data_IF_322409951406
#
_entry.id   IF_322409951406
#
_cell.length_a   1.000
_cell.length_b   1.000
_cell.length_c   1.000
_cell.angle_alpha   90.00
_cell.angle_beta   90.00
_cell.angle_gamma   90.00
#
_symmetry.space_group_name_H-M   'P 1'
#
loop_
_entity.id
_entity.type
_entity.pdbx_description
1 polymer ?
#
# COMPACT_ATOMS: atom_id res chain seq x y z
N UNK A 1 -19.85 -15.45 -0.14
CA UNK A 1 -19.21 -16.07 -1.65
C UNK A 1 -18.32 -15.65 -2.23
N UNK A 2 -17.63 -14.59 -2.67
CA UNK A 2 -16.60 -15.12 -3.72
C UNK A 2 -15.06 -14.54 -2.66
N UNK A 3 -14.82 -14.94 -1.04
CA UNK A 3 -14.19 -14.97 -0.21
C UNK A 3 -14.20 -16.02 0.05
N UNK A 4 -15.53 -16.89 0.25
CA UNK A 4 -15.79 -18.07 0.61
C UNK A 4 -14.86 -19.23 -0.81
N UNK A 5 -15.31 -18.61 -1.93
CA UNK A 5 -14.65 -19.30 -3.62
C UNK A 5 -13.59 -19.59 -3.41
N UNK A 6 -12.25 -17.92 -2.84
CA UNK A 6 -11.23 -18.18 -2.44
C UNK A 6 -10.75 -18.84 -1.78
N UNK A 7 -10.96 -19.14 -0.37
CA UNK A 7 -10.55 -19.75 0.65
C UNK A 7 -11.04 -21.27 -0.14
N UNK A 8 -11.70 -21.73 -0.77
CA UNK A 8 -11.56 -22.53 -1.62
C UNK A 8 -11.33 -22.82 -2.90
N UNK A 9 -10.72 -22.03 -3.02
CA UNK A 9 -9.35 -21.98 -4.32
C UNK A 9 -8.31 -22.29 -4.05
N UNK A 10 -8.06 -22.14 -2.57
CA UNK A 10 -6.53 -22.28 -1.73
C UNK A 10 -6.84 -23.82 -1.46
N UNK A 11 -7.78 -24.33 -1.02
CA UNK A 11 -7.74 -26.01 -0.94
C UNK A 11 -7.78 -26.51 -1.93
N UNK A 12 -8.46 -26.17 -3.25
CA UNK A 12 -8.25 -26.61 -4.76
C UNK A 12 -7.02 -26.48 -5.28
N UNK A 13 -6.20 -25.20 -5.25
CA UNK A 13 -5.00 -24.72 -5.51
C UNK A 13 -3.62 -26.26 -5.04
N UNK A 14 -3.79 -26.75 -4.05
CA UNK A 14 -3.07 -27.98 -3.67
C UNK A 14 -2.37 -27.70 -2.29
N UNK A 15 -3.18 -27.08 -1.20
CA UNK A 15 -2.38 -27.72 -0.03
C UNK A 15 -3.19 -28.90 0.51
N UNK A 16 -3.73 -29.86 -0.19
CA UNK A 16 -4.09 -30.93 0.15
C UNK A 16 -2.73 -31.76 -1.01
N UNK A 17 -1.97 -32.33 -0.27
CA UNK A 17 -1.01 -33.51 -0.45
C UNK A 17 -0.50 -33.62 -1.83
N UNK A 18 0.87 -32.29 -2.09
CA UNK A 18 1.74 -33.06 -2.17
C UNK A 18 3.42 -32.09 -1.94
N UNK A 19 3.63 -31.41 -0.68
CA UNK A 19 4.84 -30.85 -0.89
C UNK A 19 5.99 -32.63 -1.11
N UNK A 20 6.46 -32.37 -1.99
CA UNK A 20 7.60 -33.20 -2.55
C UNK A 20 8.32 -32.65 -0.44
N UNK A 21 8.33 -34.19 0.06
CA UNK A 21 9.29 -34.75 0.80
C UNK A 21 10.57 -34.40 0.93
N UNK A 22 11.08 -33.64 -0.12
CA UNK A 22 12.89 -33.84 -0.57
C UNK A 22 13.38 -33.12 0.72
N UNK A 23 14.28 -33.92 1.52
CA UNK A 23 15.10 -33.52 2.47
C UNK A 23 16.06 -32.48 1.45
N UNK A 24 15.76 -31.65 1.40
CA UNK A 24 17.17 -30.34 0.65
C UNK A 24 17.86 -30.06 1.92
N UNK A 25 19.00 -29.93 1.87
CA UNK A 25 20.11 -29.71 2.65
C UNK A 25 18.96 -28.91 3.58
N UNK A 26 19.46 -28.93 5.00
CA UNK A 26 19.27 -28.59 6.42
C UNK A 26 19.95 -27.03 5.96
N UNK A 27 19.35 -26.22 4.75
CA UNK A 27 20.02 -24.90 5.75
C UNK A 27 19.90 -24.24 6.56
N UNK A 28 20.96 -24.27 7.28
CA UNK A 28 20.90 -23.49 8.88
C UNK A 28 19.73 -22.72 9.14
N UNK A 29 19.79 -22.17 10.51
CA UNK A 29 18.62 -21.13 10.49
C UNK A 29 19.29 -20.23 10.05
N UNK A 30 19.00 -18.92 9.48
CA UNK A 30 20.00 -17.67 8.69
C UNK A 30 20.27 -17.67 10.22
N UNK A 31 21.64 -17.39 10.26
CA UNK A 31 22.46 -16.85 11.32
C UNK A 31 22.41 -15.49 11.68
N UNK A 32 22.05 -15.23 12.65
CA UNK A 32 21.40 -13.73 12.98
C UNK A 32 22.14 -12.84 12.18
N UNK A 33 21.56 -11.73 11.69
CA UNK A 33 22.36 -10.97 10.52
C UNK A 33 23.69 -10.25 11.06
N UNK A 34 24.39 -10.54 10.53
CA UNK A 34 25.61 -9.94 11.21
C UNK A 34 25.05 -8.41 11.05
N UNK A 35 26.14 -7.69 12.00
CA UNK A 35 25.17 -6.26 12.72
C UNK A 35 25.35 -5.38 11.33
N UNK A 36 24.28 -4.68 10.83
CA UNK A 36 24.25 -3.81 9.59
C UNK A 36 25.57 -3.03 9.43
N UNK A 37 26.18 -2.99 8.87
CA UNK A 37 26.86 -1.88 8.09
C UNK A 37 26.27 -0.71 8.87
N UNK A 38 27.04 0.41 9.71
CA UNK A 38 26.74 1.91 10.20
C UNK A 38 25.71 2.07 9.09
N UNK A 39 24.63 2.06 9.43
CA UNK A 39 22.97 2.22 7.92
C UNK A 39 23.72 3.94 7.27
N UNK A 40 24.26 4.93 8.19
CA UNK A 40 25.31 5.71 6.86
C UNK A 40 26.07 5.52 5.98
N UNK A 41 26.85 4.16 5.92
CA UNK A 41 27.21 3.62 5.31
C UNK A 41 26.48 2.66 4.01
N UNK A 42 25.32 1.88 4.16
CA UNK A 42 24.41 1.66 3.90
C UNK A 42 23.51 2.81 2.99
N UNK A 43 23.26 4.04 3.16
CA UNK A 43 22.51 5.14 2.69
C UNK A 43 23.90 5.78 2.07
N UNK A 44 25.46 6.08 2.32
CA UNK A 44 26.08 6.48 0.85
C UNK A 44 25.89 5.48 0.03
N UNK A 45 25.93 4.38 -0.08
CA UNK A 45 25.67 3.31 -1.30
C UNK A 45 24.56 3.44 -1.88
N UNK A 46 23.67 3.55 -1.15
CA UNK A 46 22.44 3.86 -2.02
C UNK A 46 22.23 4.80 -2.67
N UNK A 47 22.66 5.81 -1.80
CA UNK A 47 22.90 7.51 -2.56
C UNK A 47 23.46 7.09 -3.91
N UNK A 48 24.73 6.37 -3.45
CA UNK A 48 25.63 6.67 -5.43
C UNK A 48 24.81 5.81 -6.08
N UNK A 49 24.29 4.29 -5.86
CA UNK A 49 23.44 3.96 -6.51
C UNK A 49 22.63 4.25 -6.77
N UNK A 50 21.43 4.83 -6.45
CA UNK A 50 20.35 5.78 -6.96
C UNK A 50 20.47 7.05 -8.30
N UNK A 51 21.57 7.29 -8.32
CA UNK A 51 21.77 8.29 -9.00
C UNK A 51 20.73 9.75 -8.90
N UNK A 52 20.58 10.03 -7.57
CA UNK A 52 19.76 10.58 -7.38
C UNK A 52 20.42 12.42 -7.26
N UNK A 53 21.30 11.98 -6.81
CA UNK A 53 22.56 13.40 -6.12
C UNK A 53 23.27 13.98 -7.61
N UNK A 54 23.00 15.16 -8.21
CA UNK A 54 23.32 15.54 -9.11
C UNK A 54 25.39 16.10 -8.67
N UNK A 55 26.09 15.70 -9.45
CA UNK A 55 27.69 15.28 -8.47
C UNK A 55 28.28 16.98 -9.00
N UNK A 56 27.55 18.18 -9.06
CA UNK A 56 28.11 19.31 -9.15
C UNK A 56 27.83 20.00 -7.75
N UNK A 57 26.55 19.94 -6.95
CA UNK A 57 26.07 20.83 -6.23
C UNK A 57 25.38 20.26 -4.86
N UNK A 58 25.84 18.84 -5.08
CA UNK A 58 25.06 17.76 -3.97
C UNK A 58 23.81 17.70 -3.39
N UNK A 59 22.77 18.71 -4.78
CA UNK A 59 21.62 18.64 -4.28
C UNK A 59 20.64 17.71 -5.06
N UNK A 60 19.60 17.33 -4.62
CA UNK A 60 18.81 16.33 -5.22
C UNK A 60 17.52 17.20 -5.90
N UNK A 61 17.27 17.30 -7.25
CA UNK A 61 16.51 18.53 -7.40
C UNK A 61 15.52 17.79 -8.51
N UNK A 62 13.91 17.65 -8.27
CA UNK A 62 13.39 16.76 -8.91
C UNK A 62 12.95 18.31 -10.04
N UNK A 63 13.30 17.67 -11.41
CA UNK A 63 12.49 18.69 -12.38
C UNK A 63 11.21 18.53 -12.69
N UNK A 64 10.24 19.37 -13.12
CA UNK A 64 8.58 19.30 -13.26
C UNK A 64 8.68 18.48 -13.92
N UNK A 65 9.11 17.59 -14.90
CA UNK A 65 9.10 16.41 -15.99
C UNK A 65 7.86 15.16 -15.05
N UNK A 66 9.28 14.97 -13.81
CA UNK A 66 9.09 14.00 -13.24
C UNK A 66 8.29 14.08 -12.33
N UNK A 67 7.80 15.55 -11.48
CA UNK A 67 6.24 15.83 -10.41
C UNK A 67 5.71 15.58 -11.41
N UNK A 68 5.49 15.96 -12.53
CA UNK A 68 4.45 15.80 -13.54
C UNK A 68 3.99 14.55 -13.79
N UNK A 69 4.99 13.87 -13.98
CA UNK A 69 4.44 12.41 -14.12
C UNK A 69 3.81 11.92 -12.49
N UNK A 70 4.37 12.09 -11.98
CA UNK A 70 3.99 11.80 -10.44
C UNK A 70 2.57 12.11 -10.03
N UNK A 71 1.99 13.56 -10.33
CA UNK A 71 0.97 14.00 -10.21
C UNK A 71 0.00 13.09 -11.26
N UNK A 72 0.10 13.28 -12.15
CA UNK A 72 -0.63 12.12 -13.34
C UNK A 72 -0.71 10.87 -12.91
N UNK A 73 -0.13 10.19 -12.63
CA UNK A 73 0.23 8.81 -11.67
C UNK A 73 -1.43 8.94 -10.41
N UNK A 74 -1.25 9.95 -9.56
CA UNK A 74 -2.09 10.21 -8.62
C UNK A 74 -3.38 10.90 -9.48
N UNK A 75 -3.85 11.37 -10.29
CA UNK A 75 -4.38 12.03 -11.20
C UNK A 75 -4.61 13.16 -10.03
N UNK A 76 -3.91 13.91 -10.41
CA UNK A 76 -3.37 14.94 -9.98
C UNK A 76 -3.16 16.35 -10.48
N UNK A 77 -3.07 16.24 -12.07
CA UNK A 77 -1.86 16.87 -13.30
C UNK A 77 -3.23 17.78 -13.61
N UNK A 78 -4.33 17.86 -13.18
CA UNK A 78 -5.67 19.06 -13.78
C UNK A 78 -6.16 18.29 -14.88
N UNK A 79 -5.49 17.35 -15.87
CA UNK A 79 -6.06 16.57 -17.07
C UNK A 79 -7.26 15.71 -16.68
N UNK A 80 -8.47 16.90 -17.02
CA UNK A 80 -9.48 15.74 -17.38
C UNK A 80 -9.48 15.73 -18.91
N UNK A 81 -9.90 14.49 -19.49
CA UNK A 81 -10.69 14.28 -20.70
C UNK A 81 -12.13 15.27 -20.47
N UNK A 82 -11.71 15.76 -21.56
CA UNK A 82 -13.49 16.97 -21.24
C UNK A 82 -14.26 16.13 -21.35
N UNK A 83 -15.60 16.30 -20.48
CA UNK A 83 -16.58 15.45 -20.46
C UNK A 83 -17.76 15.89 -21.21
N UNK A 84 -18.97 15.24 -22.21
CA UNK A 84 -19.41 16.29 -23.02
C UNK A 84 -20.07 16.75 -21.88
N UNK A 85 -21.38 17.81 -21.65
CA UNK A 85 -21.67 18.77 -21.02
C UNK A 85 -22.75 18.21 -19.79
N UNK A 86 -23.51 18.93 -19.11
CA UNK A 86 -23.19 20.17 -18.82
C UNK A 86 -21.41 20.06 -17.64
N UNK A 87 -20.98 21.60 -17.87
CA UNK A 87 -20.40 21.29 -17.23
C UNK A 87 -19.90 22.39 -15.77
N UNK A 88 -20.08 21.26 -14.55
CA UNK A 88 -19.61 22.07 -13.33
C UNK A 88 -17.87 22.34 -14.01
N UNK A 89 -17.52 23.48 -13.52
CA UNK A 89 -16.10 23.92 -13.67
C UNK A 89 -15.34 22.90 -13.09
N UNK A 90 -14.02 22.16 -13.32
CA UNK A 90 -12.85 21.40 -12.19
C UNK A 90 -12.50 23.03 -11.86
N UNK A 91 -12.69 22.87 -10.72
CA UNK A 91 -11.99 23.81 -9.32
C UNK A 91 -10.55 23.45 -9.75
N UNK A 92 -9.79 24.04 -10.44
CA UNK A 92 -8.12 23.98 -10.74
C UNK A 92 -8.00 23.58 -9.07
N UNK A 93 -6.72 22.80 -9.39
CA UNK A 93 -6.27 21.99 -7.96
C UNK A 93 -5.26 22.94 -7.40
N UNK A 94 -5.85 24.15 -7.04
CA UNK A 94 -5.63 25.30 -6.51
C UNK A 94 -5.31 25.56 -4.90
N UNK A 95 -6.46 24.23 -4.22
CA UNK A 95 -6.39 23.62 -2.99
C UNK A 95 -5.08 22.73 -2.36
N UNK A 96 -4.09 22.47 -3.86
CA UNK A 96 -3.02 21.69 -3.76
C UNK A 96 -1.88 22.88 -3.18
N UNK A 97 -0.93 22.55 -2.47
CA UNK A 97 0.23 23.09 -1.74
C UNK A 97 0.82 23.67 -2.88
N UNK A 98 1.64 24.94 -3.09
CA UNK A 98 2.20 25.78 -4.15
C UNK A 98 3.10 25.18 -4.91
N UNK A 99 4.17 24.05 -4.06
CA UNK A 99 5.03 23.17 -4.85
C UNK A 99 4.44 22.33 -5.80
N UNK A 100 3.08 22.11 -5.71
CA UNK A 100 2.60 21.07 -6.85
C UNK A 100 1.79 21.98 -8.00
N UNK A 101 1.65 23.37 -7.80
CA UNK A 101 0.50 23.75 -8.93
C UNK A 101 1.45 24.30 -10.00
N UNK A 102 0.55 24.65 -11.07
CA UNK A 102 1.46 25.23 -12.40
C UNK A 102 1.54 26.70 -12.42
N UNK A 103 2.30 27.05 -13.22
CA UNK A 103 3.98 26.19 -13.35
C UNK A 103 4.74 25.66 -12.62
N UNK A 104 4.60 24.41 -13.17
CA UNK A 104 5.86 23.10 -12.00
C UNK A 104 7.25 24.18 -12.07
N UNK A 105 7.61 24.46 -11.12
CA UNK A 105 9.24 24.75 -10.94
C UNK A 105 9.95 23.40 -10.29
N UNK A 106 11.11 23.38 -10.34
CA UNK A 106 11.97 22.31 -10.11
C UNK A 106 12.31 22.50 -8.93
N UNK A 107 11.98 21.29 -7.92
CA UNK A 107 12.01 21.55 -6.14
C UNK A 107 13.13 20.78 -5.71
N UNK A 108 13.46 21.09 -5.20
CA UNK A 108 14.51 20.77 -3.97
C UNK A 108 14.50 19.91 -3.02
N UNK A 109 14.44 18.33 -3.06
CA UNK A 109 14.33 17.72 -2.21
C UNK A 109 15.46 16.89 -1.40
N UNK A 110 16.53 17.88 -1.42
CA UNK A 110 17.96 17.22 -0.66
C UNK A 110 17.59 16.85 1.02
N UNK A 111 16.61 18.00 1.46
CA UNK A 111 16.38 17.88 3.14
C UNK A 111 15.34 16.22 3.02
N UNK A 112 14.55 16.25 1.76
CA UNK A 112 13.87 14.79 2.28
C UNK A 112 14.99 13.95 2.06
N UNK A 113 15.58 13.73 1.21
CA UNK A 113 16.54 12.51 1.17
C UNK A 113 17.66 12.18 1.81
N UNK A 114 18.31 13.27 2.61
CA UNK A 114 19.36 13.60 3.21
C UNK A 114 19.02 13.52 4.64
N UNK A 115 17.98 14.45 5.17
CA UNK A 115 17.61 13.64 6.60
C UNK A 115 16.75 12.77 6.56
N UNK A 116 15.82 12.56 5.77
CA UNK A 116 14.93 11.05 6.28
C UNK A 116 15.01 9.75 5.89
N UNK A 117 15.71 9.56 5.04
CA UNK A 117 16.27 8.15 4.26
C UNK A 117 17.46 7.79 5.27
N UNK A 118 17.97 8.13 5.90
CA UNK A 118 19.12 8.06 6.63
C UNK A 118 18.71 7.51 8.26
N UNK A 119 17.32 8.18 8.59
CA UNK A 119 16.73 8.35 9.60
C UNK A 119 16.02 6.71 9.53
N UNK A 120 14.93 6.84 8.69
CA UNK A 120 14.42 5.38 8.41
C UNK A 120 15.14 4.37 8.26
N UNK A 121 16.27 4.15 7.64
CA UNK A 121 17.33 3.06 7.99
C UNK A 121 18.02 2.70 9.37
N UNK A 122 17.89 4.02 9.75
CA UNK A 122 18.50 3.73 11.20
C UNK A 122 16.85 3.28 11.91
N UNK A 123 16.07 3.69 11.87
CA UNK A 123 14.41 3.43 12.79
C UNK A 123 14.27 1.75 12.67
N UNK A 124 14.31 1.20 11.26
CA UNK A 124 14.25 0.37 11.03
C UNK A 124 15.34 -0.43 10.54
N UNK A 125 15.95 -1.15 11.58
CA UNK A 125 17.24 -2.08 10.90
C UNK A 125 16.81 -2.86 9.60
N UNK A 126 15.29 -3.35 9.51
CA UNK A 126 14.99 -3.96 8.08
C UNK A 126 15.56 -3.68 6.75
N UNK A 127 14.92 -2.23 6.84
CA UNK A 127 14.89 -1.71 5.64
C UNK A 127 16.45 -1.13 5.49
N UNK A 128 17.50 -1.26 6.54
CA UNK A 128 18.58 -1.44 5.98
C UNK A 128 19.16 -2.61 5.78
N UNK A 129 18.88 -3.47 6.17
CA UNK A 129 18.62 -5.10 5.46
C UNK A 129 18.47 -5.16 3.85
N UNK A 130 17.22 -4.75 3.87
CA UNK A 130 16.68 -4.95 2.34
C UNK A 130 17.38 -3.96 1.58
N UNK A 131 17.48 -3.12 1.90
CA UNK A 131 18.54 -2.04 0.90
C UNK A 131 19.86 -2.59 0.85
N UNK A 132 21.02 -3.40 1.75
CA UNK A 132 22.04 -3.89 1.71
C UNK A 132 21.60 -4.73 0.84
N UNK A 133 20.90 -5.90 0.68
CA UNK A 133 20.76 -6.67 -0.17
C UNK A 133 20.41 -6.16 -1.71
N UNK A 134 19.54 -5.41 -1.75
CA UNK A 134 19.71 -4.71 -3.34
C UNK A 134 20.93 -4.17 -3.52
N UNK A 135 21.94 -3.90 -2.72
CA UNK A 135 23.28 -2.86 -3.12
C UNK A 135 24.19 -4.55 -3.21
N UNK A 136 24.35 -5.10 -2.72
CA UNK A 136 25.01 -7.17 -3.00
C UNK A 136 25.03 -7.20 -4.35
N UNK A 137 25.68 -7.62 -4.83
CA UNK A 137 26.49 -8.48 -6.47
C UNK A 137 25.76 -7.34 -7.39
N UNK A 138 25.52 -5.89 -7.29
CA UNK A 138 25.19 -5.46 -8.23
C UNK A 138 23.55 -5.68 -8.76
N UNK A 139 22.42 -6.12 -7.48
CA UNK A 139 21.52 -6.43 -7.83
C UNK A 139 20.21 -5.96 -8.44
N UNK A 140 20.40 -4.09 -7.76
CA UNK A 140 20.30 -3.29 -8.23
C UNK A 140 20.28 -3.12 -10.07
N UNK A 141 21.22 -3.43 -10.80
CA UNK A 141 21.37 -3.01 -11.83
C UNK A 141 20.62 -4.35 -12.96
N UNK A 142 20.50 -5.42 -11.94
CA UNK A 142 19.79 -6.74 -12.70
C UNK A 142 18.26 -6.81 -12.24
N UNK A 143 17.75 -5.59 -11.51
CA UNK A 143 16.51 -5.87 -10.99
C UNK A 143 15.05 -5.14 -11.82
N UNK A 144 15.94 -4.53 -13.70
CA UNK A 144 15.03 -4.02 -14.23
C UNK A 144 15.37 -4.08 -15.96
N UNK A 145 15.94 -5.52 -16.20
CA UNK A 145 16.73 -5.66 -17.67
C UNK A 145 16.72 -7.05 -17.54
N UNK A 146 16.15 -7.51 -18.83
CA UNK A 146 16.30 -6.82 -20.22
C UNK A 146 18.13 -7.48 -20.64
N UNK A 147 18.48 -8.13 -20.17
CA UNK A 147 20.04 -8.16 -21.20
C UNK A 147 19.38 -8.55 -22.21
N UNK A 148 18.31 -9.15 -23.11
CA UNK A 148 18.34 -8.91 -24.33
C UNK A 148 17.34 -7.42 -24.67
N UNK A 149 16.75 -7.34 -25.71
CA UNK A 149 16.70 -5.60 -26.11
C UNK A 149 15.23 -6.07 -26.34
N UNK A 150 14.18 -6.35 -25.24
CA UNK A 150 12.74 -6.63 -25.99
C UNK A 150 11.81 -6.09 -25.31
N UNK A 151 12.05 -5.16 -24.48
CA UNK A 151 11.11 -4.09 -23.91
C UNK A 151 11.68 -2.64 -23.84
N UNK A 152 10.95 -2.31 -24.79
CA UNK A 152 10.69 -0.44 -24.72
C UNK A 152 10.13 0.13 -23.42
N UNK A 153 9.99 -0.50 -22.72
CA UNK A 153 9.60 0.25 -21.47
C UNK A 153 10.31 -0.24 -20.35
N UNK A 154 11.55 -1.28 -20.21
CA UNK A 154 12.13 -0.90 -19.05
C UNK A 154 12.79 0.37 -18.14
N UNK A 155 12.69 0.82 -17.21
CA UNK A 155 13.42 2.15 -16.87
C UNK A 155 14.79 1.81 -15.81
N UNK A 156 15.62 2.43 -15.95
CA UNK A 156 16.56 1.84 -14.98
C UNK A 156 16.54 2.76 -13.48
N UNK A 157 17.14 1.50 -13.05
CA UNK A 157 17.14 1.92 -11.24
C UNK A 157 17.47 3.44 -10.57
N UNK A 158 17.95 4.07 -11.48
CA UNK A 158 18.17 5.68 -11.01
C UNK A 158 17.38 6.76 -11.66
N UNK A 159 16.34 6.02 -12.74
CA UNK A 159 15.23 6.81 -12.80
C UNK A 159 13.94 6.75 -12.05
N UNK A 160 13.97 5.43 -11.52
CA UNK A 160 13.25 4.81 -10.54
C UNK A 160 12.84 5.39 -9.67
N UNK A 161 14.25 5.70 -8.49
CA UNK A 161 14.51 6.20 -7.61
C UNK A 161 13.82 7.88 -8.09
N UNK A 162 14.21 8.17 -8.86
CA UNK A 162 13.75 9.84 -9.09
C UNK A 162 12.20 9.26 -9.34
N UNK A 163 11.26 8.77 -9.78
CA UNK A 163 10.17 8.67 -9.78
C UNK A 163 9.74 8.20 -8.21
N UNK A 164 10.29 7.43 -7.85
CA UNK A 164 9.68 6.99 -6.54
C UNK A 164 10.04 8.26 -5.71
N UNK A 165 10.95 8.98 -5.42
CA UNK A 165 11.22 10.14 -4.48
C UNK A 165 9.73 11.37 -5.09
N UNK A 166 9.56 11.33 -6.28
CA UNK A 166 8.69 12.36 -6.92
C UNK A 166 7.30 12.02 -6.19
N UNK A 167 7.26 10.74 -5.99
CA UNK A 167 5.91 10.44 -5.65
C UNK A 167 5.64 10.16 -3.79
N UNK A 168 7.11 9.64 -3.44
CA UNK A 168 6.84 10.29 -2.10
C UNK A 168 7.05 11.68 -1.69
N UNK A 169 7.69 12.53 -2.03
CA UNK A 169 7.09 14.19 -2.02
C UNK A 169 5.96 14.54 -2.34
N UNK A 170 5.14 14.42 -3.24
CA UNK A 170 3.67 14.59 -3.54
C UNK A 170 3.20 14.04 -2.27
N UNK A 171 3.42 12.67 -1.85
CA UNK A 171 2.67 12.26 -1.12
C UNK A 171 2.69 13.32 -0.03
N UNK A 172 4.15 13.42 0.44
CA UNK A 172 4.17 14.20 1.76
C UNK A 172 3.86 15.73 1.90
N UNK A 173 3.49 15.98 0.62
CA UNK A 173 2.65 17.53 0.23
C UNK A 173 1.06 17.40 0.86
N UNK A 174 0.97 15.95 0.34
CA UNK A 174 -0.64 15.55 0.61
C UNK A 174 -1.04 15.46 1.88
N UNK A 175 0.05 14.88 3.10
CA UNK A 175 0.07 14.49 3.97
C UNK A 175 -0.15 15.43 4.83
N UNK A 176 0.64 16.98 4.42
CA UNK A 176 0.57 18.32 5.18
C UNK A 176 -0.29 19.35 4.85
N UNK A 177 -1.81 18.87 3.88
CA UNK A 177 -2.59 19.87 3.58
C UNK A 177 -3.44 20.07 5.15
N UNK A 178 -3.84 21.09 5.33
CA UNK A 178 -5.23 20.76 5.96
C UNK A 178 -6.81 20.63 5.90
N UNK A 179 -7.18 19.77 6.53
CA UNK A 179 -8.73 19.25 6.79
C UNK A 179 -9.51 19.87 5.33
N UNK A 180 -9.40 21.09 5.51
CA UNK A 180 -10.52 21.71 4.18
C UNK A 180 -10.14 21.43 2.91
N UNK A 181 -8.97 21.19 2.74
CA UNK A 181 -8.09 20.77 1.51
C UNK A 181 -8.12 18.97 1.06
N UNK A 182 -7.92 18.39 2.03
CA UNK A 182 -8.58 16.77 2.62
C UNK A 182 -9.67 16.33 2.14
N UNK A 183 -10.54 17.41 2.31
CA UNK A 183 -11.98 17.68 1.92
C UNK A 183 -12.08 18.00 0.72
N UNK A 184 -11.64 18.74 0.35
CA UNK A 184 -11.72 19.27 -2.00
C UNK A 184 -10.64 18.16 -2.50
N UNK A 185 -9.43 17.75 -1.69
CA UNK A 185 -9.06 16.02 -3.20
C UNK A 185 -9.82 15.29 -2.60
N UNK A 186 -10.49 14.90 -1.59
CA UNK A 186 -11.52 14.00 -1.55
C UNK A 186 -12.32 14.22 -2.22
N UNK A 187 -13.42 14.71 -2.37
CA UNK A 187 -14.50 15.60 -3.57
C UNK A 187 -14.20 15.15 -5.03
N UNK A 188 -12.66 15.16 -5.36
CA UNK A 188 -12.23 15.30 -6.22
C UNK A 188 -11.98 13.81 -6.84
N UNK A 189 -11.55 13.69 -5.90
CA UNK A 189 -11.43 11.84 -6.58
C UNK A 189 -12.75 11.17 -6.23
N UNK A 190 -13.49 12.04 -5.82
CA UNK A 190 -14.93 11.08 -5.84
C UNK A 190 -16.23 11.55 -7.56
N UNK A 191 -15.81 12.90 -7.89
CA UNK A 191 -15.72 13.18 -9.02
C UNK A 191 -15.43 12.69 -10.15
N UNK A 192 -14.14 12.07 -10.13
CA UNK A 192 -13.71 11.10 -10.81
C UNK A 192 -14.18 9.77 -11.09
N UNK A 193 -14.55 9.31 -10.00
CA UNK A 193 -15.10 8.12 -9.72
C UNK A 193 -16.61 8.06 -10.10
N UNK A 194 -17.34 9.14 -10.14
CA UNK A 194 -18.89 9.13 -10.42
C UNK A 194 -19.04 9.59 -11.75
N UNK A 195 -18.52 10.09 -12.69
CA UNK A 195 -18.36 10.82 -13.53
C UNK A 195 -18.59 9.41 -14.89
N UNK A 196 -17.37 8.31 -14.59
CA UNK A 196 -17.31 7.68 -15.28
C UNK A 196 -18.23 6.28 -15.18
N UNK A 197 -19.37 5.95 -14.58
CA UNK A 197 -20.40 5.09 -14.42
C UNK A 197 -21.35 5.41 -15.25
N UNK A 198 -21.37 6.82 -16.34
CA UNK A 198 -22.23 6.79 -17.53
C UNK A 198 -22.00 6.82 -18.99
N UNK A 199 -20.52 5.85 -18.97
CA UNK A 199 -19.92 5.78 -20.51
C UNK A 199 -19.78 4.02 -20.65
N UNK A 200 -19.88 3.23 -20.18
CA UNK A 200 -19.37 2.04 -20.16
C UNK A 200 -20.43 0.61 -20.18
N UNK A 201 -21.65 1.13 -20.81
CA UNK A 201 -22.91 0.10 -21.02
C UNK A 201 -22.09 -0.62 -22.20
N UNK A 202 -21.26 -1.28 -22.11
CA UNK A 202 -20.56 -2.42 -22.89
C UNK A 202 -20.83 -3.47 -22.33
N UNK A 203 -21.08 -4.27 -23.50
CA UNK A 203 -21.95 -5.63 -22.93
C UNK A 203 -20.64 -6.02 -22.53
N UNK A 204 -21.14 -7.12 -21.37
CA UNK A 204 -20.28 -7.91 -20.15
C UNK A 204 -18.98 -8.87 -20.74
N UNK A 205 -18.22 -8.45 -20.71
CA UNK A 205 -17.12 -9.14 -21.61
C UNK A 205 -16.55 -10.29 -20.27
N UNK A 206 -16.76 -11.58 -20.34
CA UNK A 206 -16.23 -12.78 -19.53
C UNK A 206 -14.74 -12.16 -19.19
N UNK A 207 -14.74 -11.28 -18.13
CA UNK A 207 -13.31 -10.98 -17.21
C UNK A 207 -13.19 -12.22 -17.02
N UNK A 208 -11.41 -12.52 -16.71
CA UNK A 208 -10.90 -13.63 -16.70
C UNK A 208 -11.26 -14.05 -14.66
N UNK A 209 -11.65 -14.58 -14.12
CA UNK A 209 -11.80 -14.86 -13.23
C UNK A 209 -10.69 -13.84 -11.86
N UNK A 210 -8.79 -14.18 -12.43
CA UNK A 210 -8.51 -13.59 -11.79
C UNK A 210 -8.75 -11.97 -11.61
N UNK A 211 -8.61 -11.08 -12.64
CA UNK A 211 -9.11 -10.06 -12.96
C UNK A 211 -10.28 -9.46 -12.11
N UNK A 212 -11.54 -10.29 -12.58
CA UNK A 212 -12.59 -9.98 -11.90
C UNK A 212 -12.57 -9.79 -9.70
N UNK A 213 -11.54 -10.85 -9.15
CA UNK A 213 -10.99 -10.97 -7.96
C UNK A 213 -10.26 -9.57 -7.74
N UNK A 214 -9.14 -9.32 -8.59
CA UNK A 214 -8.86 -8.69 -8.39
C UNK A 214 -9.29 -7.11 -8.17
N UNK A 215 -10.47 -6.60 -8.96
CA UNK A 215 -11.30 -5.55 -9.22
C UNK A 215 -11.97 -5.83 -7.70
N UNK A 216 -12.40 -6.74 -7.68
CA UNK A 216 -13.56 -6.92 -6.15
C UNK A 216 -12.58 -6.75 -4.72
N UNK A 217 -11.00 -7.02 -4.81
CA UNK A 217 -9.92 -7.00 -3.51
C UNK A 217 -9.94 -5.67 -4.20
N UNK A 218 -9.92 -5.02 -4.59
CA UNK A 218 -9.09 -3.73 -4.74
C UNK A 218 -10.64 -2.62 -4.72
N UNK A 219 -11.63 -3.08 -5.15
CA UNK A 219 -13.15 -2.11 -4.40
C UNK A 219 -13.38 -2.25 -2.91
N UNK A 220 -12.86 -3.71 -2.62
CA UNK A 220 -13.12 -3.72 -0.82
C UNK A 220 -11.94 -2.76 -0.34
N UNK A 221 -10.69 -3.29 -0.71
CA UNK A 221 -9.97 -1.83 -0.06
C UNK A 221 -10.21 -0.30 -0.27
N UNK A 222 -10.28 -0.28 -0.98
CA UNK A 222 -11.15 1.26 -1.71
C UNK A 222 -12.04 1.94 -0.51
N UNK A 223 -13.25 0.84 -0.36
CA UNK A 223 -14.37 1.15 0.92
C UNK A 223 -13.58 1.03 2.30
N UNK A 224 -12.81 0.14 2.56
CA UNK A 224 -12.52 -0.15 3.97
C UNK A 224 -11.93 1.04 4.50
N UNK A 225 -10.54 1.27 3.52
CA UNK A 225 -9.87 2.83 3.71
C UNK A 225 -10.86 4.17 3.98
N UNK A 226 -11.81 4.29 2.93
CA UNK A 226 -13.21 5.25 3.20
C UNK A 226 -13.86 5.13 4.67
N UNK A 227 -14.15 3.87 5.01
CA UNK A 227 -14.66 3.56 6.28
C UNK A 227 -13.81 3.69 7.49
N UNK A 228 -12.46 3.71 7.22
CA UNK A 228 -11.23 4.11 8.23
C UNK A 228 -11.19 5.29 8.94
N UNK A 229 -11.03 6.17 7.37
CA UNK A 229 -11.53 7.83 7.19
C UNK A 229 -12.66 8.22 8.14
N UNK A 230 -14.03 7.65 7.97
CA UNK A 230 -15.22 8.03 8.37
C UNK A 230 -14.94 7.79 9.70
N UNK A 231 -14.46 6.27 10.42
CA UNK A 231 -14.46 6.21 11.73
C UNK A 231 -13.58 7.12 12.67
N UNK A 232 -12.19 7.60 12.21
CA UNK A 232 -11.23 8.72 12.59
C UNK A 232 -11.99 10.22 12.36
N UNK A 233 -12.99 10.13 11.67
CA UNK A 233 -13.51 11.98 11.97
C UNK A 233 -14.87 11.95 12.66
N UNK A 234 -15.48 10.38 12.86
CA UNK A 234 -16.39 10.25 14.06
C UNK A 234 -15.67 10.54 15.63
N UNK A 235 -14.52 10.15 15.65
CA UNK A 235 -13.85 10.17 16.92
C UNK A 235 -13.36 10.85 16.83
N UNK A 236 -12.83 12.27 16.21
CA UNK A 236 -12.85 13.83 16.46
C UNK A 236 -13.46 14.03 16.68
N UNK A 237 -14.88 13.81 16.17
CA UNK A 237 -16.23 14.99 16.51
C UNK A 237 -16.64 14.35 18.18
N UNK A 238 -16.22 13.22 18.47
CA UNK A 238 -16.68 12.51 19.83
C UNK A 238 -15.50 13.01 21.05
N UNK A 239 -14.37 13.80 20.49
CA UNK A 239 -13.45 13.99 21.11
C UNK A 239 -13.82 15.49 21.64
N UNK A 240 -14.46 16.37 20.88
CA UNK A 240 -15.11 17.87 21.44
C UNK A 240 -16.66 17.29 22.46
N UNK A 241 -17.10 16.28 22.19
CA UNK A 241 -18.39 16.03 23.16
C UNK A 241 -18.01 15.74 24.66
N UNK A 242 -18.69 16.39 25.59
CA UNK A 242 -18.17 15.91 26.98
C UNK A 242 -17.99 14.76 27.21
N UNK A 243 -17.52 14.29 28.36
CA UNK A 243 -17.21 12.58 28.75
C UNK A 243 -18.38 12.30 29.29
N UNK A 244 -18.65 10.84 28.65
CA UNK A 244 -19.93 10.29 29.11
C UNK A 244 -19.79 8.80 29.03
N UNK A 245 -20.67 7.70 29.50
CA UNK A 245 -20.45 6.72 29.44
C UNK A 245 -20.64 6.16 28.01
N UNK A 246 -21.67 7.51 27.33
CA UNK A 246 -22.26 6.62 25.84
C UNK A 246 -21.02 7.26 24.76
N UNK A 247 -20.20 8.51 25.30
CA UNK A 247 -18.90 8.49 24.70
C UNK A 247 -18.00 7.42 24.50
N UNK A 248 -17.49 7.37 25.79
CA UNK A 248 -16.92 5.71 25.68
C UNK A 248 -16.91 4.40 25.19
N UNK A 249 -18.43 4.54 25.42
CA UNK A 249 -18.93 3.44 24.54
C UNK A 249 -18.85 3.23 22.89
N UNK A 250 -19.01 4.57 22.49
CA UNK A 250 -19.31 5.17 21.21
C UNK A 250 -17.37 5.21 20.75
N UNK A 251 -16.39 5.19 21.26
CA UNK A 251 -15.21 5.19 20.96
C UNK A 251 -14.48 4.01 21.02
N UNK A 252 -15.20 2.90 22.03
CA UNK A 252 -14.46 1.44 22.29
C UNK A 252 -15.39 0.67 20.93
N UNK A 253 -16.36 1.15 20.50
CA UNK A 253 -17.24 0.55 19.17
C UNK A 253 -16.40 0.94 18.01
N UNK A 254 -16.24 2.41 17.72
CA UNK A 254 -15.73 2.66 16.80
C UNK A 254 -13.81 1.88 16.83
N UNK A 255 -12.79 1.82 17.81
CA UNK A 255 -12.13 1.20 17.88
C UNK A 255 -12.19 0.11 17.49
N UNK A 256 -13.02 -0.76 17.82
CA UNK A 256 -13.26 -2.42 17.26
C UNK A 256 -13.12 -1.93 15.73
N UNK A 257 -14.37 -1.67 15.41
CA UNK A 257 -14.49 -1.09 14.15
C UNK A 257 -13.21 -0.68 12.81
N UNK A 258 -12.24 -0.23 13.35
CA UNK A 258 -11.03 0.39 12.80
C UNK A 258 -10.14 -0.64 13.00
N UNK A 259 -10.00 -1.67 13.98
CA UNK A 259 -9.09 -3.05 14.31
C UNK A 259 -9.16 -3.98 13.07
N UNK A 260 -11.15 -4.28 13.40
CA UNK A 260 -11.27 -4.92 12.49
C UNK A 260 -11.39 -4.73 10.91
N UNK A 261 -11.27 -3.31 10.36
CA UNK A 261 -10.82 -2.93 8.88
C UNK A 261 -9.40 -3.50 8.79
N UNK A 262 -8.21 -3.04 9.48
CA UNK A 262 -7.20 -3.07 10.00
C UNK A 262 -6.84 -4.53 9.55
N UNK A 263 -7.65 -5.68 10.31
CA UNK A 263 -7.56 -7.05 9.93
C UNK A 263 -8.00 -7.33 8.60
N UNK A 264 -8.97 -6.61 7.74
CA UNK A 264 -9.57 -7.08 6.96
C UNK A 264 -8.61 -6.84 5.75
N UNK A 265 -7.41 -5.85 6.05
CA UNK A 265 -7.15 -5.61 4.86
C UNK A 265 -5.51 -6.83 4.71
N UNK A 266 -5.08 -6.57 6.39
CA UNK A 266 -4.40 -7.66 5.78
C UNK A 266 -4.76 -9.17 5.36
N UNK A 267 -5.79 -9.63 5.73
CA UNK A 267 -6.53 -10.74 5.67
C UNK A 267 -6.04 -10.95 3.85
N UNK A 268 -6.61 -9.53 3.15
CA UNK A 268 -6.89 -9.91 2.00
C UNK A 268 -5.24 -9.87 1.30
N UNK A 269 -4.22 -9.19 1.97
CA UNK A 269 -3.07 -9.09 1.68
C UNK A 269 -2.07 -10.82 1.66
N UNK A 270 -2.51 -11.30 2.89
CA UNK A 270 -2.09 -12.72 3.19
C UNK A 270 -2.65 -13.35 2.33
N UNK A 271 -4.05 -13.22 1.91
CA UNK A 271 -4.54 -14.28 0.48
C UNK A 271 -3.83 -14.26 -0.36
N UNK A 272 -3.36 -12.95 -1.02
CA UNK A 272 -2.76 -12.18 -2.02
C UNK A 272 -1.44 -12.76 -2.30
N UNK A 273 -1.00 -12.96 -1.06
CA UNK A 273 0.63 -13.41 -1.21
C UNK A 273 0.58 -14.91 -1.79
N UNK A 274 -0.19 -15.73 -0.81
CA UNK A 274 -0.74 -16.89 -0.87
C UNK A 274 -1.28 -17.25 -2.77
N UNK A 275 -2.18 -16.70 -2.60
CA UNK A 275 -2.91 -16.76 -4.20
C UNK A 275 -2.20 -16.21 -5.54
N UNK A 276 -1.58 -15.85 -5.71
CA UNK A 276 -0.52 -14.94 -6.34
C UNK A 276 0.68 -14.76 -6.29
N UNK A 277 1.00 -14.03 -5.55
CA UNK A 277 2.74 -13.84 -4.92
C UNK A 277 3.74 -14.92 -4.68
N UNK A 278 3.01 -16.12 -4.57
CA UNK A 278 3.34 -17.69 -4.01
C UNK A 278 4.18 -17.24 -2.95
N UNK A 279 4.15 -15.97 -2.26
CA UNK A 279 5.00 -15.35 -0.57
C UNK A 279 4.78 -16.15 0.76
N UNK A 280 4.87 -17.22 0.27
CA UNK A 280 4.41 -18.00 1.99
C UNK A 280 5.22 -16.96 3.34
N UNK A 281 6.43 -16.59 3.32
CA UNK A 281 7.35 -16.07 4.57
C UNK A 281 6.58 -15.02 4.81
N UNK A 282 6.42 -13.83 3.90
CA UNK A 282 5.55 -12.53 3.59
C UNK A 282 3.90 -12.82 4.43
N UNK A 283 3.40 -13.61 3.90
CA UNK A 283 2.31 -14.48 4.57
C UNK A 283 2.54 -14.96 5.78
N UNK A 284 3.12 -15.43 6.40
CA UNK A 284 3.77 -16.00 7.61
C UNK A 284 3.50 -14.51 8.86
N UNK A 285 4.18 -13.42 7.82
CA UNK A 285 4.51 -12.34 8.95
C UNK A 285 2.99 -11.54 8.76
N UNK A 286 1.94 -11.42 7.71
CA UNK A 286 0.93 -11.13 8.22
C UNK A 286 -0.44 -11.86 8.89
N UNK A 287 0.10 -13.45 9.15
CA UNK A 287 -0.64 -13.77 10.26
C UNK A 287 0.14 -13.62 11.46
N UNK A 288 1.08 -13.39 11.63
CA UNK A 288 1.38 -12.71 13.12
C UNK A 288 0.97 -11.20 13.17
N UNK A 289 0.99 -10.44 12.65
CA UNK A 289 0.19 -9.44 13.02
C UNK A 289 -1.53 -9.39 13.23
N UNK A 290 -1.82 -10.15 12.84
CA UNK A 290 -3.18 -10.66 13.20
C UNK A 290 -3.49 -11.78 14.52
N UNK A 291 -2.71 -12.06 14.75
CA UNK A 291 -2.74 -12.89 16.28
C UNK A 291 -1.84 -12.10 16.98
N UNK A 292 -1.47 -10.84 16.79
CA UNK A 292 -0.94 -9.82 17.76
C UNK A 292 -1.87 -8.36 17.59
N UNK A 293 -2.56 -8.34 18.98
CA UNK A 293 -3.50 -7.03 18.32
C UNK A 293 -2.84 -5.77 17.87
N UNK A 294 -3.47 -5.20 17.29
CA UNK A 294 -3.00 -3.91 16.57
C UNK A 294 -3.19 -2.69 17.81
N UNK A 295 -3.33 -2.76 19.06
CA UNK A 295 -3.94 -2.24 20.39
C UNK A 295 -5.43 -1.50 20.18
N UNK A 296 -5.58 -0.36 20.98
CA UNK A 296 -6.82 0.39 21.09
C UNK A 296 -6.79 1.91 20.77
N UNK A 297 -7.68 2.17 20.40
CA UNK A 297 -7.65 3.63 19.36
C UNK A 297 -8.60 4.61 20.55
N UNK A 298 -8.12 5.74 20.55
CA UNK A 298 -8.42 6.68 21.68
C UNK A 298 -8.85 7.58 21.11
N UNK A 299 -9.57 8.97 21.85
CA UNK A 299 -10.58 9.60 20.84
C UNK A 299 -9.60 10.92 20.51
N UNK A 300 -8.10 10.71 20.67
CA UNK A 300 -7.42 12.01 20.37
C UNK A 300 -7.00 11.08 19.19
N UNK A 301 -7.65 10.29 18.52
CA UNK A 301 -7.23 9.91 17.17
C UNK A 301 -5.79 8.56 17.37
N UNK A 302 -5.30 8.37 18.82
CA UNK A 302 -4.16 8.13 19.17
C UNK A 302 -4.36 6.61 18.87
N UNK A 303 -3.67 5.66 18.87
CA UNK A 303 -3.73 4.30 19.07
C UNK A 303 -2.43 3.60 20.21
N UNK A 304 -2.97 2.64 20.73
CA UNK A 304 -1.67 1.87 21.68
C UNK A 304 -1.10 1.00 20.69
N UNK A 305 -0.30 1.37 20.11
CA UNK A 305 0.24 0.77 18.89
C UNK A 305 2.13 0.13 19.38
N UNK A 306 2.19 -0.88 19.75
CA UNK A 306 3.80 -1.66 19.73
C UNK A 306 4.74 -0.89 18.51
N UNK A 307 5.70 -0.40 19.60
CA UNK A 307 6.30 -0.32 18.16
C UNK A 307 6.68 -1.62 17.05
N UNK A 308 7.30 -3.11 17.69
CA UNK A 308 7.30 -4.02 17.03
C UNK A 308 6.30 -4.82 16.25
N UNK A 309 5.09 -4.11 16.35
CA UNK A 309 3.55 -4.33 15.43
C UNK A 309 3.55 -3.17 14.23
N UNK A 310 4.18 -2.38 14.38
CA UNK A 310 4.56 -1.22 13.47
C UNK A 310 5.63 -1.20 12.49
N UNK A 311 6.99 -1.94 13.42
CA UNK A 311 7.66 -1.94 12.40
C UNK A 311 7.33 -3.30 11.53
N UNK A 312 6.72 -4.24 12.08
CA UNK A 312 6.99 -5.10 10.83
C UNK A 312 5.92 -4.89 10.46
N UNK A 313 5.05 -4.26 10.44
CA UNK A 313 3.79 -3.60 9.38
C UNK A 313 4.32 -3.18 8.00
N UNK A 314 5.38 -1.90 8.31
CA UNK A 314 5.99 -1.64 7.47
C UNK A 314 7.07 -2.37 6.75
N UNK A 315 7.72 -3.01 7.32
CA UNK A 315 8.49 -3.97 6.75
C UNK A 315 8.12 -5.25 5.95
N UNK A 316 6.49 -5.32 6.12
CA UNK A 316 5.80 -6.48 5.82
C UNK A 316 5.26 -5.94 4.44
N UNK A 317 4.61 -4.76 4.50
CA UNK A 317 4.45 -4.11 3.54
C UNK A 317 5.30 -3.60 2.33
N UNK A 318 6.49 -3.45 2.33
CA UNK A 318 7.72 -2.89 2.03
C UNK A 318 7.85 -4.44 0.59
N UNK A 319 7.78 -5.52 1.16
CA UNK A 319 8.13 -6.56 0.41
C UNK A 319 7.42 -6.73 -0.62
N UNK A 320 5.99 -5.93 -0.75
CA UNK A 320 4.99 -5.59 -1.83
C UNK A 320 5.28 -4.72 -2.76
N UNK A 321 6.30 -3.80 -2.63
CA UNK A 321 6.89 -2.86 -3.31
C UNK A 321 7.60 -3.94 -5.06
N UNK A 322 6.53 -4.21 -5.67
CA UNK A 322 7.55 -4.99 -6.60
C UNK A 322 7.50 -4.10 -8.20
N UNK A 323 8.44 -4.01 -8.96
CA UNK A 323 8.86 -2.93 -9.71
C UNK A 323 8.31 -3.29 -11.17
N UNK A 324 8.15 -4.79 -11.54
CA UNK A 324 7.81 -5.03 -12.62
C UNK A 324 6.48 -4.72 -13.47
N UNK A 325 5.68 -4.19 -12.84
CA UNK A 325 3.96 -4.18 -13.08
C UNK A 325 3.70 -2.35 -12.83
N UNK A 326 3.69 -1.77 -14.14
CA UNK A 326 2.94 -0.47 -13.94
C UNK A 326 2.64 0.14 -13.01
N UNK A 327 1.54 1.40 -13.13
CA UNK A 327 1.76 2.69 -12.37
C UNK A 327 1.36 2.24 -11.09
N UNK A 328 0.97 0.86 -10.97
CA UNK A 328 -0.03 -0.11 -9.40
C UNK A 328 1.70 0.32 -8.26
N UNK A 329 3.10 0.47 -8.60
CA UNK A 329 4.10 0.78 -7.89
C UNK A 329 3.58 1.96 -6.66
N UNK A 330 2.82 3.02 -6.84
CA UNK A 330 2.28 4.18 -6.06
C UNK A 330 1.81 3.63 -4.63
N UNK A 331 1.12 2.17 -4.70
CA UNK A 331 0.48 1.76 -3.62
C UNK A 331 1.24 1.79 -2.72
N UNK A 332 3.03 1.44 -2.71
CA UNK A 332 4.14 1.37 -1.86
C UNK A 332 4.67 2.27 -1.00
N UNK A 333 5.09 3.71 -2.18
CA UNK A 333 5.54 4.69 -1.98
C UNK A 333 4.89 5.31 -0.76
N UNK A 334 3.53 5.28 -0.44
CA UNK A 334 2.94 5.56 1.19
C UNK A 334 3.49 5.21 2.34
N UNK A 335 4.19 3.79 2.56
CA UNK A 335 4.94 3.67 3.38
C UNK A 335 6.48 3.78 3.66
N UNK A 336 6.88 4.19 2.57
CA UNK A 336 8.09 5.07 2.72
C UNK A 336 8.06 6.70 2.95
N UNK A 337 6.96 7.11 2.99
CA UNK A 337 6.71 8.53 3.52
C UNK A 337 7.29 8.83 4.89
N UNK A 338 8.67 9.91 5.03
CA UNK A 338 8.90 9.87 6.72
C UNK A 338 8.00 10.20 7.47
N UNK A 339 7.30 10.55 7.00
CA UNK A 339 5.77 11.19 7.95
C UNK A 339 5.12 9.56 8.34
N UNK A 340 4.94 8.74 7.92
CA UNK A 340 4.40 7.44 8.19
C UNK A 340 5.58 6.72 8.37
N UNK A 341 6.84 6.40 7.70
CA UNK A 341 8.19 4.95 8.27
C UNK A 341 8.70 5.77 9.55
N UNK A 342 8.47 7.03 9.94
CA UNK A 342 9.55 7.87 10.71
C UNK A 342 8.08 8.44 11.81
N UNK A 343 7.43 8.38 11.81
CA UNK A 343 6.18 9.05 12.32
C UNK A 343 6.01 8.16 13.62
N UNK A 344 4.84 8.35 14.77
CA UNK A 344 4.78 7.66 15.92
C UNK A 344 4.03 6.59 15.41
N UNK A 345 4.38 5.61 16.36
CA UNK A 345 3.30 4.58 16.09
C UNK A 345 1.74 4.46 16.32
N UNK A 346 1.91 6.03 17.62
CA UNK A 346 0.73 6.05 17.87
C UNK A 346 -0.28 6.97 16.58
N UNK A 347 0.09 7.54 15.79
CA UNK A 347 -0.94 8.31 14.91
C UNK A 347 -1.02 7.34 13.11
N UNK A 348 -0.05 5.96 13.65
CA UNK A 348 0.46 5.11 12.21
C UNK A 348 -1.27 4.88 11.73
N UNK A 349 -1.83 4.62 11.98
CA UNK A 349 -3.36 4.44 11.01
C UNK A 349 -4.12 5.16 10.66
N UNK A 350 -3.86 6.45 11.12
CA UNK A 350 -4.62 7.56 10.82
C UNK A 350 -3.76 8.20 9.82
N UNK A 351 -2.15 8.40 9.62
CA UNK A 351 -1.54 8.55 8.61
C UNK A 351 -1.90 7.85 7.27
N UNK A 352 -1.62 6.59 7.21
CA UNK A 352 -1.71 5.63 6.67
C UNK A 352 -2.84 5.53 6.16
N UNK A 353 -3.75 5.44 6.44
CA UNK A 353 -5.90 5.23 6.10
C UNK A 353 -5.43 6.15 4.88
N UNK A 354 -4.94 7.50 5.31
CA UNK A 354 -5.07 9.38 4.26
C UNK A 354 -4.02 8.80 2.97
N UNK A 355 -2.76 8.27 3.53
CA UNK A 355 -2.40 8.05 2.14
C UNK A 355 -2.63 6.51 1.36
N UNK A 356 -3.38 5.74 1.52
CA UNK A 356 -3.64 4.58 1.07
C UNK A 356 -4.82 5.08 0.34
N UNK A 357 -5.87 6.04 0.87
CA UNK A 357 -7.15 6.12 0.16
C UNK A 357 -6.66 6.91 -1.26
N UNK A 358 -5.79 7.75 -1.02
CA UNK A 358 -5.14 8.66 -2.40
C UNK A 358 -4.75 7.70 -3.19
N UNK A 359 -4.15 6.64 -2.88
CA UNK A 359 -3.32 5.21 -3.58
C UNK A 359 -4.37 4.51 -4.82
N UNK A 360 -4.99 4.29 -3.31
CA UNK A 360 -6.05 2.97 -3.97
C UNK A 360 -7.32 3.88 -4.83
N UNK A 361 -7.51 4.93 -4.71
CA UNK A 361 -8.34 5.69 -5.70
C UNK A 361 -7.45 6.12 -7.02
N UNK A 362 -6.31 6.34 -7.10
CA UNK A 362 -5.82 6.48 -7.73
C UNK A 362 -5.27 5.37 -9.24
N UNK A 363 -4.79 4.01 -8.23
CA UNK A 363 -5.32 2.91 -8.87
C UNK A 363 -6.47 2.70 -9.78
N UNK A 364 -7.64 2.83 -8.84
CA UNK A 364 -9.00 2.07 -9.18
C UNK A 364 -9.01 3.02 -10.84
N UNK A 365 -8.91 4.38 -10.33
CA UNK A 365 -9.14 5.09 -11.78
C UNK A 365 -8.12 4.62 -12.89
N UNK A 366 -6.62 4.07 -12.39
CA UNK A 366 -6.36 3.92 -13.68
C UNK A 366 -6.49 2.49 -14.47
N UNK A 367 -6.68 1.45 -13.49
CA UNK A 367 -7.46 0.73 -14.10
C UNK A 367 -8.69 1.08 -14.53
N UNK A 368 -9.30 1.51 -14.58
CA UNK A 368 -10.58 1.84 -14.93
C UNK A 368 -10.29 2.12 -16.49
N UNK A 369 -9.52 3.25 -16.55
CA UNK A 369 -9.23 4.46 -17.95
C UNK A 369 -8.45 3.14 -18.37
N UNK A 370 -7.55 2.42 -18.42
CA UNK A 370 -7.43 0.95 -19.02
C UNK A 370 -8.00 0.03 -19.92
N UNK A 371 -9.42 -0.10 -18.45
CA UNK A 371 -10.52 -0.80 -18.80
C UNK A 371 -11.48 -0.06 -20.19
N UNK A 372 -11.25 1.21 -20.22
CA UNK A 372 -11.78 2.16 -21.56
C UNK A 372 -11.12 1.86 -22.87
N UNK A 373 -9.62 1.84 -22.59
CA UNK A 373 -8.79 2.06 -23.98
C UNK A 373 -9.22 0.59 -24.41
N UNK A 374 -9.02 -0.23 -23.78
CA UNK A 374 -8.60 -2.07 -23.88
C UNK A 374 -10.18 -2.51 -24.89
N UNK A 375 -11.13 -1.69 -24.03
CA UNK A 375 -12.48 -1.82 -24.96
C UNK A 375 -12.42 -1.30 -26.34
N UNK A 376 -11.82 -0.51 -26.19
CA UNK A 376 -11.60 0.17 -27.81
C UNK A 376 -10.71 -0.65 -28.83
N UNK A 377 -10.01 -1.35 -28.35
CA UNK A 377 -8.72 -1.33 -29.18
C UNK A 377 -9.14 -2.95 -29.58
N UNK A 378 -9.53 -3.92 -28.80
CA UNK A 378 -9.88 -5.25 -29.08
C UNK A 378 -8.50 -5.82 -28.68
N UNK A 379 -7.37 -5.47 -27.83
CA UNK A 379 -6.44 -6.66 -27.70
C UNK A 379 -6.77 -6.72 -26.41
N UNK A 380 -6.11 -8.14 -25.42
CA UNK A 380 -6.17 -8.29 -24.11
C UNK A 380 -5.23 -7.81 -23.29
N UNK A 381 -5.47 -7.19 -22.11
CA UNK A 381 -4.47 -6.24 -21.58
C UNK A 381 -3.17 -7.41 -21.40
N UNK A 382 -2.37 -6.96 -21.87
CA UNK A 382 -1.00 -7.25 -21.77
C UNK A 382 -0.31 -7.44 -20.28
N UNK A 383 -0.46 -6.63 -19.50
CA UNK A 383 -0.03 -6.26 -17.95
C UNK A 383 -0.14 -7.91 -17.04
N UNK A 384 -1.20 -8.84 -17.59
CA UNK A 384 -1.18 -10.28 -17.33
C UNK A 384 -0.18 -10.95 -17.37
N UNK A 385 0.62 -10.96 -18.61
CA UNK A 385 1.47 -11.41 -19.14
C UNK A 385 2.93 -11.74 -18.42
N UNK A 386 2.88 -11.84 -17.23
CA UNK A 386 4.13 -12.04 -15.93
C UNK A 386 4.27 -13.62 -16.15
N UNK A 387 3.42 -14.31 -17.29
CA UNK A 387 3.86 -15.38 -17.37
C UNK A 387 5.44 -16.12 -18.21
N UNK A 388 5.86 -14.30 -18.64
CA UNK A 388 7.21 -14.93 -19.58
C UNK A 388 8.61 -14.96 -19.03
N UNK A 389 8.69 -14.41 -17.66
CA UNK A 389 9.67 -14.92 -17.21
C UNK A 389 9.90 -15.85 -16.11
N UNK A 390 10.97 -16.65 -15.83
CA UNK A 390 10.87 -17.98 -15.30
C UNK A 390 10.77 -17.39 -13.63
N UNK A 391 10.11 -18.21 -12.64
CA UNK A 391 10.53 -17.70 -11.55
C UNK A 391 11.65 -17.85 -10.82
N UNK A 392 12.91 -18.40 -11.21
CA UNK A 392 14.00 -18.64 -10.76
C UNK A 392 14.50 -17.10 -11.22
N UNK A 393 14.24 -16.24 -12.12
CA UNK A 393 14.57 -14.71 -12.32
C UNK A 393 14.25 -13.50 -11.84
N UNK A 394 13.06 -14.11 -10.77
CA UNK A 394 12.76 -12.86 -10.07
C UNK A 394 12.23 -13.37 -8.80
N UNK A 395 13.49 -14.04 -8.29
CA UNK A 395 13.01 -14.66 -6.42
C UNK A 395 14.02 -13.79 -5.94
N UNK A 396 15.24 -13.64 -5.94
CA UNK A 396 16.63 -13.98 -5.02
C UNK A 396 16.02 -12.76 -3.82
N UNK A 397 15.66 -11.52 -4.09
CA UNK A 397 15.61 -10.38 -3.14
C UNK A 397 14.26 -10.30 -2.18
N UNK A 398 13.16 -10.98 -3.19
CA UNK A 398 11.58 -11.08 -2.78
C UNK A 398 11.91 -12.20 -1.35
N UNK A 399 12.24 -13.19 -2.05
CA UNK A 399 12.61 -14.45 -1.51
C UNK A 399 13.30 -14.09 0.18
N UNK A 400 14.80 -13.51 -0.15
CA UNK A 400 15.69 -13.17 0.53
C UNK A 400 14.54 -12.23 1.86
N UNK A 401 13.96 -10.95 1.40
CA UNK A 401 12.92 -9.98 2.23
C UNK A 401 11.73 -10.76 2.47
N UNK A 402 10.82 -11.57 1.97
CA UNK A 402 10.28 -12.39 2.55
C UNK A 402 10.55 -13.47 3.67
N UNK A 403 11.64 -14.43 3.57
CA UNK A 403 12.36 -14.51 4.57
C UNK A 403 12.46 -14.01 5.84
N UNK A 404 13.12 -12.52 5.90
CA UNK A 404 13.26 -11.67 6.85
C UNK A 404 12.00 -11.45 7.96
N UNK A 405 11.17 -11.09 7.14
CA UNK A 405 9.89 -10.78 7.47
C UNK A 405 9.21 -11.76 8.77
N UNK A 406 9.11 -12.77 7.27
CA UNK A 406 8.77 -13.90 8.06
C UNK A 406 9.30 -14.21 9.70
N UNK A 407 10.58 -14.24 9.78
CA UNK A 407 11.77 -14.31 10.66
C UNK A 407 11.15 -13.42 11.95
N UNK A 408 10.72 -12.22 11.18
CA UNK A 408 10.50 -10.99 12.27
C UNK A 408 9.00 -11.23 12.96
N UNK A 409 7.88 -11.84 11.73
CA UNK A 409 6.88 -12.13 12.66
C UNK A 409 6.85 -13.44 13.23
N UNK A 410 8.04 -14.04 12.95
CA UNK A 410 7.76 -15.57 14.27
C UNK A 410 8.54 -15.00 15.47
N UNK A 411 9.08 -13.81 15.77
CA UNK A 411 9.84 -12.93 16.97
C UNK A 411 8.51 -12.31 17.66
N UNK A 412 7.76 -11.12 16.49
CA UNK A 412 6.23 -10.69 17.14
C UNK A 412 5.77 -11.56 17.53
N UNK A 413 5.28 -12.82 17.44
CA UNK A 413 4.28 -13.49 17.49
C UNK A 413 5.16 -14.52 18.68
N UNK A 414 5.85 -14.78 18.89
CA UNK A 414 6.90 -15.47 20.27
C UNK A 414 6.42 -14.72 21.54
N UNK A 415 6.89 -13.08 20.99
CA UNK A 415 6.56 -12.42 22.27
C UNK A 415 5.51 -12.34 22.77
N UNK A 416 4.43 -12.73 22.31
CA UNK A 416 3.02 -12.18 21.95
C UNK A 416 2.71 -13.26 23.15
N UNK A 417 3.89 -14.73 23.09
CA UNK A 417 2.91 -15.99 23.66
C UNK A 417 2.30 -17.16 22.52
N UNK A 418 2.33 -16.42 21.00
CA UNK A 418 1.89 -16.91 19.91
C UNK A 418 2.51 -17.56 19.12
N UNK A 419 2.22 -19.19 18.89
CA UNK A 419 3.28 -19.96 18.01
C UNK A 419 2.57 -19.97 16.76
N UNK A 420 3.57 -19.65 15.94
CA UNK A 420 3.02 -19.66 14.11
C UNK A 420 4.66 -20.41 13.86
N UNK A 421 4.95 -21.39 14.47
CA UNK A 421 5.97 -22.35 14.12
C UNK A 421 5.47 -23.32 12.85
N UNK A 422 5.85 -23.28 11.76
CA UNK A 422 5.99 -24.33 10.68
C UNK A 422 4.63 -24.29 9.96
N UNK A 423 3.97 -25.40 9.65
CA UNK A 423 2.34 -25.35 9.32
C UNK A 423 0.93 -25.00 10.12
N UNK A 424 2.02 -25.05 11.35
CA UNK A 424 0.56 -23.90 12.37
C UNK A 424 0.12 -22.85 12.08
N UNK A 425 0.87 -22.15 11.60
CA UNK A 425 0.53 -20.84 11.41
C UNK A 425 -0.83 -20.69 10.06
N UNK A 426 -1.06 -21.86 9.22
CA UNK A 426 -1.80 -21.82 8.23
C UNK A 426 -3.06 -22.60 8.78
N UNK A 427 -3.07 -23.42 9.80
CA UNK A 427 -4.33 -23.78 10.52
C UNK A 427 -4.71 -22.72 11.31
N UNK A 428 -3.98 -21.94 12.01
CA UNK A 428 -4.52 -20.47 12.83
C UNK A 428 -5.03 -19.60 11.77
N UNK A 429 -4.55 -19.71 10.99
CA UNK A 429 -5.36 -19.03 10.02
C UNK A 429 -6.39 -18.91 9.51
N UNK A 430 -6.64 -19.98 8.78
CA UNK A 430 -8.23 -20.83 8.42
C UNK A 430 -9.02 -21.15 9.61
N UNK A 431 -8.65 -21.80 10.73
CA UNK A 431 -9.56 -22.09 11.92
C UNK A 431 -9.54 -20.62 12.85
N UNK A 432 -8.66 -19.94 13.12
CA UNK A 432 -9.03 -18.85 13.98
C UNK A 432 -9.03 -17.44 13.74
N UNK A 433 -8.14 -17.08 12.35
CA UNK A 433 -8.11 -15.69 11.84
C UNK A 433 -9.68 -15.37 11.04
N UNK A 434 -9.62 -16.49 9.67
CA UNK A 434 -10.78 -16.83 9.01
C UNK A 434 -12.16 -16.69 9.43
N UNK A 435 -12.57 -17.48 10.24
CA UNK A 435 -14.02 -17.55 11.22
C UNK A 435 -14.20 -16.01 11.82
N UNK A 436 -13.32 -15.44 12.54
CA UNK A 436 -13.42 -13.85 13.27
C UNK A 436 -13.69 -13.19 12.40
N UNK A 437 -13.01 -13.11 11.22
CA UNK A 437 -12.60 -12.09 9.77
C UNK A 437 -14.21 -12.05 9.08
N UNK A 438 -14.88 -13.28 9.38
CA UNK A 438 -16.13 -13.60 8.17
C UNK A 438 -17.06 -13.07 8.99
N UNK A 439 -17.40 -13.32 10.71
CA UNK A 439 -17.72 -12.64 11.39
C UNK A 439 -17.70 -10.87 11.71
N UNK A 440 -16.86 -10.73 11.94
CA UNK A 440 -16.27 -9.18 11.64
C UNK A 440 -16.91 -8.72 10.44
N UNK A 441 -17.28 -9.22 9.21
CA UNK A 441 -16.79 -8.27 7.85
C UNK A 441 -18.64 -8.04 7.61
N UNK A 442 -19.44 -8.62 8.63
CA UNK A 442 -21.11 -7.90 7.93
C UNK A 442 -20.65 -6.05 8.94
N UNK A 443 -20.16 -6.22 10.08
CA UNK A 443 -19.75 -5.04 10.85
C UNK A 443 -19.11 -4.13 9.95
N UNK A 444 -17.71 -4.82 9.17
CA UNK A 444 -16.81 -3.67 8.46
C UNK A 444 -18.24 -3.45 7.21
N UNK A 445 -18.82 -3.98 6.84
CA UNK A 445 -19.22 -4.02 5.12
C UNK A 445 -20.95 -3.24 5.51
N UNK A 446 -21.31 -2.93 6.89
CA UNK A 446 -22.74 -1.89 6.94
C UNK A 446 -21.64 -0.49 7.46
N UNK A 447 -20.59 -0.27 8.11
CA UNK A 447 -19.62 0.90 7.78
C UNK A 447 -18.84 1.43 6.68
N UNK A 448 -19.11 0.16 5.53
CA UNK A 448 -18.74 1.15 4.01
C UNK A 448 -20.11 1.63 3.72
N UNK A 449 -19.49 2.67 2.80
CA UNK A 449 -20.47 3.64 2.46
C UNK A 449 -20.98 2.94 0.89
N UNK A 450 -22.35 2.15 1.30
CA UNK A 450 -23.01 1.39 0.04
C UNK A 450 -23.33 2.54 -1.22
N UNK A 451 -23.62 2.10 -2.02
CA UNK A 451 -23.74 2.90 -3.75
C UNK A 451 -24.99 3.19 -3.58
N UNK A 452 -25.23 4.57 -3.78
CA UNK A 452 -26.39 5.06 -4.55
C UNK A 452 -25.66 6.40 -4.32
N UNK A 453 -25.57 7.47 -5.78
CA UNK A 453 -25.70 9.13 -5.78
C UNK A 453 -25.27 9.66 -4.56
N UNK A 454 -23.78 10.63 -4.48
CA UNK A 454 -23.45 11.35 -3.95
C UNK A 454 -23.28 11.75 -2.71
N UNK A 455 -23.63 10.50 -1.39
CA UNK A 455 -23.42 10.42 -0.25
C UNK A 455 -22.13 9.89 0.52
N UNK A 456 -21.24 9.77 -0.28
CA UNK A 456 -20.02 8.82 -0.16
C UNK A 456 -19.10 9.48 0.84
N UNK A 457 -18.77 10.89 0.85
CA UNK A 457 -18.02 11.73 1.80
C UNK A 457 -19.39 12.64 2.75
N UNK A 458 -20.54 12.28 2.53
CA UNK A 458 -21.20 13.10 3.90
C UNK A 458 -21.31 12.90 5.38
N UNK A 459 -19.76 12.35 5.71
CA UNK A 459 -19.11 12.25 6.91
C UNK A 459 -18.29 13.31 7.01
N UNK A 460 -17.69 13.91 5.42
CA UNK A 460 -16.28 14.77 5.95
C UNK A 460 -17.07 16.18 5.40
N UNK A 461 -18.42 16.29 4.59
CA UNK A 461 -19.11 17.28 5.02
C UNK A 461 -19.96 17.62 6.12
N UNK A 462 -19.84 18.84 6.79
CA UNK A 462 -20.85 19.05 8.12
C UNK A 462 -22.07 18.82 8.50
N UNK A 463 -22.33 18.57 7.07
CA UNK A 463 -24.10 17.84 7.30
C UNK A 463 -24.11 16.37 7.54
N UNK A 464 -24.20 16.37 9.48
CA UNK A 464 -25.37 14.89 9.80
C UNK A 464 -26.18 15.87 10.84
N UNK A 465 -27.44 16.28 11.37
CA UNK A 465 -28.36 16.69 12.69
C UNK A 465 -27.71 15.67 13.84
#
# INVERSE_FOLDING_TARGET
MALLAAVATLELLGLSSNVPRGVGPRLAPPTAPAPPAAPQHTYERLLRASGLVRREDGRVILPPADLRAALAALHLDGTRPPAPDPPGPPRPLDFLPASLQEPLGAVDVSALVDAALPRVLQQHPAFCAMAEALLEDGFYETVYWGVEPRDEAAVGFPQLCVRFVAVVFVLEELLALERTQHLELARRYEALYADRRHGAAGAPRRRPVREALLDFFLAVKGESVLASINCFERMRRLAASPDSAAKRQAVRSLSGLLNAIMALNIVEAVVANLSFARWPENARAGVALLLTQSGHFREDLSQDLSYDWFALYLVWNACFVWPAHAPDMMCFAMLLTPSIACGSPSLFQYNRAHSLFWVVRATQLTKRQHYASTAETRQPAQWIRADGATPQDRQPLTTRMSKLTGAQGEQLAARAGVDISGSRVWYRFVVEILPTQLASFLQVYRAMPKGSSFGKLRLLTEEMP
#
